data_IF_931087305535
#
_entry.id   IF_931087305535
#
_cell.length_a   1.000
_cell.length_b   1.000
_cell.length_c   1.000
_cell.angle_alpha   90.00
_cell.angle_beta   90.00
_cell.angle_gamma   90.00
#
_symmetry.space_group_name_H-M   'P 1'
#
loop_
_entity.id
_entity.type
_entity.pdbx_description
1 polymer ?
#
# COMPACT_ATOMS: atom_id res chain seq x y z
N UNK A 1 6.30 27.66 -13.85
CA UNK A 1 5.20 26.93 -13.20
C UNK A 1 6.10 25.53 -12.76
N UNK A 2 7.08 24.93 -13.05
CA UNK A 2 7.80 23.59 -12.65
C UNK A 2 8.90 24.28 -11.48
N UNK A 3 9.38 25.72 -11.26
CA UNK A 3 10.26 26.19 -10.56
C UNK A 3 9.36 26.28 -8.59
N UNK A 4 7.72 26.85 -8.95
CA UNK A 4 6.84 26.86 -8.30
C UNK A 4 6.79 25.67 -7.36
N UNK A 5 6.31 24.56 -7.78
CA UNK A 5 6.27 23.16 -7.42
C UNK A 5 7.40 22.69 -6.55
N UNK A 6 8.98 23.05 -7.02
CA UNK A 6 10.18 22.59 -6.57
C UNK A 6 10.49 23.15 -5.40
N UNK A 7 9.98 24.60 -5.32
CA UNK A 7 9.93 25.39 -4.21
C UNK A 7 8.73 25.10 -2.89
N UNK A 8 7.62 24.78 -3.70
CA UNK A 8 6.67 24.51 -2.56
C UNK A 8 6.90 23.27 -1.80
N UNK A 9 6.46 22.02 -3.05
CA UNK A 9 7.31 20.95 -2.52
C UNK A 9 8.58 20.36 -2.04
N UNK A 10 9.37 20.85 -2.06
CA UNK A 10 11.05 21.18 -0.98
C UNK A 10 10.68 22.00 -0.07
N UNK A 11 9.96 22.66 0.39
CA UNK A 11 9.93 23.36 1.06
C UNK A 11 8.51 22.57 2.42
N UNK A 12 7.56 22.05 1.58
CA UNK A 12 6.93 20.97 2.67
C UNK A 12 7.62 19.90 3.09
N UNK A 13 8.30 18.94 2.10
CA UNK A 13 9.55 18.02 2.98
C UNK A 13 10.16 18.52 3.47
N UNK A 14 11.12 19.83 3.68
CA UNK A 14 11.79 20.45 4.45
C UNK A 14 10.91 20.80 6.63
N UNK A 15 10.11 21.24 5.87
CA UNK A 15 9.21 21.13 7.27
C UNK A 15 8.69 20.17 7.57
N UNK A 16 8.03 19.10 6.81
CA UNK A 16 8.23 17.66 7.15
C UNK A 16 9.12 16.89 7.85
N UNK A 17 10.46 16.98 7.59
CA UNK A 17 11.78 16.36 7.86
C UNK A 17 12.14 17.03 9.13
N UNK A 18 12.11 18.77 9.12
CA UNK A 18 11.59 19.26 10.75
C UNK A 18 11.41 19.12 11.61
N UNK A 19 9.60 18.89 11.38
CA UNK A 19 9.03 18.23 11.86
C UNK A 19 9.10 16.97 12.91
N UNK A 20 9.83 16.11 12.19
CA UNK A 20 10.27 14.35 13.13
C UNK A 20 11.82 15.23 13.44
N UNK A 21 12.64 15.39 12.82
CA UNK A 21 13.98 15.62 13.45
C UNK A 21 13.77 16.05 14.60
N UNK A 22 12.70 17.68 15.04
CA UNK A 22 12.03 18.66 15.95
C UNK A 22 11.77 17.70 16.73
N UNK A 23 11.27 16.63 17.29
CA UNK A 23 11.09 15.70 18.00
C UNK A 23 11.71 15.37 18.78
N UNK A 24 12.08 16.02 20.37
CA UNK A 24 12.64 16.24 21.22
C UNK A 24 13.08 14.99 21.80
N UNK A 25 13.89 14.48 22.62
CA UNK A 25 14.73 13.33 23.20
C UNK A 25 13.34 12.94 24.65
N UNK A 26 11.93 14.03 24.86
CA UNK A 26 11.33 13.53 26.15
C UNK A 26 10.21 12.80 25.81
N UNK A 27 9.72 12.81 24.44
CA UNK A 27 9.09 12.32 23.80
C UNK A 27 9.41 10.56 23.93
N UNK A 28 10.71 10.46 23.46
CA UNK A 28 11.30 9.01 22.96
C UNK A 28 11.08 7.99 24.94
N UNK A 29 9.91 7.54 24.52
CA UNK A 29 10.06 6.17 25.13
C UNK A 29 10.82 5.37 25.36
N UNK A 30 11.34 5.11 26.59
CA UNK A 30 13.04 4.72 26.52
C UNK A 30 12.72 2.77 25.82
N UNK A 31 12.99 2.62 24.49
CA UNK A 31 12.77 1.30 23.79
C UNK A 31 14.14 0.48 23.52
N UNK A 32 14.20 -0.35 23.79
CA UNK A 32 15.20 -1.93 23.67
C UNK A 32 15.46 -1.15 22.05
N UNK A 33 17.22 -1.55 22.47
CA UNK A 33 17.58 -1.57 21.04
C UNK A 33 17.69 -2.91 20.12
N UNK A 34 16.92 -3.60 20.02
CA UNK A 34 15.90 -5.14 19.88
C UNK A 34 14.84 -4.35 19.15
N UNK A 35 14.18 -3.71 19.58
CA UNK A 35 13.01 -2.98 19.02
C UNK A 35 13.18 -1.95 18.06
N UNK A 36 14.04 -1.02 18.66
CA UNK A 36 14.73 -0.25 17.45
C UNK A 36 14.96 -0.74 16.23
N UNK A 37 15.81 -2.01 16.31
CA UNK A 37 16.34 -2.60 14.80
C UNK A 37 15.14 -3.28 14.20
N UNK A 38 14.02 -4.15 14.94
CA UNK A 38 13.04 -3.95 14.32
C UNK A 38 12.16 -3.47 13.75
N UNK A 39 11.78 -2.18 14.31
CA UNK A 39 11.32 -1.51 14.17
C UNK A 39 11.64 -0.10 12.46
N UNK A 40 13.02 -0.11 12.75
CA UNK A 40 13.95 0.29 11.68
C UNK A 40 13.88 -0.41 10.08
N UNK A 41 13.78 -1.91 10.39
CA UNK A 41 13.76 -2.72 9.28
C UNK A 41 12.60 -2.75 8.98
N UNK A 42 11.29 -2.59 9.61
CA UNK A 42 10.28 -2.02 9.20
C UNK A 42 10.14 -1.16 8.16
N UNK A 43 9.88 -0.58 9.26
CA UNK A 43 9.77 1.12 8.35
C UNK A 43 10.73 1.44 6.75
N UNK A 44 11.51 0.73 6.74
CA UNK A 44 12.58 0.87 5.80
C UNK A 44 11.96 -0.05 4.52
N UNK A 45 11.47 -1.01 4.99
CA UNK A 45 10.62 -1.95 4.14
C UNK A 45 9.25 -1.21 3.59
N UNK A 46 8.26 -0.96 4.50
CA UNK A 46 7.40 -0.61 4.13
C UNK A 46 7.48 0.94 3.18
N UNK A 47 8.30 1.98 3.79
CA UNK A 47 8.72 3.20 2.96
C UNK A 47 9.03 2.45 1.23
N UNK A 48 9.90 1.52 1.00
CA UNK A 48 10.31 1.28 -0.15
C UNK A 48 9.02 0.41 -0.79
N UNK A 49 7.97 -0.08 0.03
CA UNK A 49 7.07 -0.48 -0.94
C UNK A 49 5.73 0.82 -1.03
N UNK A 50 5.71 1.50 -0.13
CA UNK A 50 5.08 2.91 -0.39
C UNK A 50 5.68 3.66 -1.70
N UNK A 51 6.62 3.75 -1.71
CA UNK A 51 7.88 4.51 -2.90
C UNK A 51 7.12 4.08 -4.17
N UNK A 52 6.95 1.94 -4.19
CA UNK A 52 6.37 1.70 -5.46
C UNK A 52 5.00 2.30 -6.29
N UNK A 53 4.05 2.68 -5.00
CA UNK A 53 3.03 3.07 -5.01
C UNK A 53 3.01 4.36 -5.60
N UNK A 54 3.36 5.40 -5.18
CA UNK A 54 3.51 6.86 -5.10
C UNK A 54 4.60 7.35 -6.54
N UNK A 55 5.39 6.09 -7.20
CA UNK A 55 5.80 6.62 -8.06
C UNK A 55 4.98 6.27 -9.14
N UNK A 56 4.29 5.50 -9.24
CA UNK A 56 3.50 5.24 -10.21
C UNK A 56 2.35 6.26 -10.47
N UNK A 57 1.54 6.95 -9.27
CA UNK A 57 0.49 7.58 -9.22
C UNK A 57 0.35 8.88 -9.95
N UNK A 58 1.66 9.57 -10.66
CA UNK A 58 1.01 10.74 -11.03
C UNK A 58 1.39 10.93 -12.50
N UNK A 59 1.82 9.26 -13.25
CA UNK A 59 1.65 8.86 -14.16
C UNK A 59 0.93 7.74 -14.99
N UNK A 60 0.19 6.82 -13.93
CA UNK A 60 -0.77 6.01 -14.55
C UNK A 60 -1.77 6.54 -15.95
N UNK A 61 -2.76 7.36 -15.58
CA UNK A 61 -3.88 8.09 -16.51
C UNK A 61 -3.01 8.39 -17.51
N UNK A 62 -1.67 8.94 -17.12
CA UNK A 62 -0.87 10.04 -18.72
C UNK A 62 -0.43 9.28 -19.32
N UNK A 63 -0.03 7.72 -19.18
CA UNK A 63 0.73 7.00 -19.85
C UNK A 63 -0.65 6.49 -20.78
N UNK A 64 -1.86 5.74 -20.13
CA UNK A 64 -2.60 5.05 -20.62
C UNK A 64 -3.18 6.38 -21.44
N UNK A 65 -3.30 7.45 -21.18
CA UNK A 65 -3.58 9.09 -22.82
C UNK A 65 -2.73 9.42 -23.79
N UNK A 66 -1.24 8.38 -23.18
CA UNK A 66 -0.14 8.73 -24.29
C UNK A 66 -0.15 7.35 -25.40
N UNK A 67 -0.93 6.23 -24.82
CA UNK A 67 -1.21 5.74 -25.82
C UNK A 67 -2.36 5.40 -26.73
N UNK A 68 -2.81 6.79 -26.43
CA UNK A 68 -4.39 6.60 -27.34
C UNK A 68 -5.52 6.25 -27.01
N UNK A 69 -5.64 5.78 -25.16
CA UNK A 69 -7.18 5.32 -24.81
C UNK A 69 -8.02 6.47 -24.53
N UNK A 70 -9.14 6.19 -24.80
CA UNK A 70 -10.19 7.46 -24.30
C UNK A 70 -10.99 7.19 -22.84
N UNK A 71 -11.22 8.26 -22.52
CA UNK A 71 -11.21 8.15 -21.12
C UNK A 71 -12.57 7.27 -20.58
N UNK A 72 -12.64 6.33 -21.20
CA UNK A 72 -14.13 5.63 -21.05
C UNK A 72 -13.42 4.03 -20.78
N UNK A 73 -12.46 3.68 -21.60
CA UNK A 73 -11.09 2.83 -21.62
C UNK A 73 -10.00 2.79 -20.53
N UNK A 74 -9.68 4.14 -19.99
CA UNK A 74 -8.70 4.23 -18.93
C UNK A 74 -9.56 4.22 -17.66
N UNK A 75 -11.19 4.29 -17.38
CA UNK A 75 -11.96 4.50 -16.49
C UNK A 75 -12.18 2.97 -16.37
N UNK A 76 -12.33 1.93 -17.42
CA UNK A 76 -12.45 0.27 -17.35
C UNK A 76 -10.92 -0.41 -16.78
N UNK A 77 -10.17 0.15 -17.07
CA UNK A 77 -8.85 -0.16 -16.25
C UNK A 77 -8.60 0.37 -14.91
N UNK A 78 -9.06 1.58 -14.45
CA UNK A 78 -8.89 1.63 -12.93
C UNK A 78 -10.55 0.84 -12.11
N UNK A 79 -11.05 0.79 -12.64
CA UNK A 79 -12.17 -0.21 -12.33
C UNK A 79 -11.92 -1.44 -12.33
N UNK A 80 -11.34 -2.11 -13.11
CA UNK A 80 -10.24 -3.37 -12.99
C UNK A 80 -9.57 -3.51 -11.87
N UNK A 81 -8.91 -2.51 -11.66
CA UNK A 81 -7.18 -2.16 -10.36
C UNK A 81 -8.36 -2.21 -9.00
N UNK A 82 -8.83 -1.24 -8.89
CA UNK A 82 -9.66 -1.07 -7.47
C UNK A 82 -10.66 -2.48 -7.79
N UNK A 83 -11.46 -2.90 -8.58
CA UNK A 83 -12.06 -3.70 -8.50
C UNK A 83 -11.53 -5.59 -7.82
N UNK A 84 -10.23 -5.43 -8.88
CA UNK A 84 -9.39 -6.62 -8.34
C UNK A 84 -9.21 -6.70 -6.93
N UNK A 85 -8.41 -5.55 -6.36
CA UNK A 85 -8.30 -5.44 -4.90
C UNK A 85 -9.44 -5.64 -4.21
N UNK A 86 -10.32 -5.30 -3.97
CA UNK A 86 -11.91 -5.35 -3.24
C UNK A 86 -11.97 -7.14 -3.21
N UNK A 87 -11.98 -7.66 -4.34
CA UNK A 87 -12.20 -9.09 -4.63
C UNK A 87 -11.27 -10.37 -4.27
N UNK A 88 -10.24 -9.89 -4.12
CA UNK A 88 -9.04 -10.84 -3.89
C UNK A 88 -8.36 -10.48 -2.54
N UNK A 89 -8.43 -9.42 -2.03
CA UNK A 89 -7.89 -8.34 -0.70
C UNK A 89 -8.89 -10.08 0.10
N UNK A 90 -9.90 -10.40 0.51
CA UNK A 90 -10.21 -11.42 1.52
C UNK A 90 -9.70 -12.49 1.16
N UNK A 91 -9.64 -13.13 -0.09
CA UNK A 91 -8.53 -14.53 -0.38
C UNK A 91 -7.59 -14.51 -0.08
N UNK A 92 -6.70 -13.25 -0.73
CA UNK A 92 -5.33 -13.81 -0.51
C UNK A 92 -5.00 -13.19 0.81
N UNK A 93 -5.91 -11.97 1.56
CA UNK A 93 -5.34 -11.98 3.16
C UNK A 93 -5.36 -13.12 3.75
N UNK A 94 -6.77 -14.05 3.64
CA UNK A 94 -6.76 -15.21 3.69
C UNK A 94 -5.71 -16.23 4.26
N UNK A 95 -4.75 -16.41 2.47
CA UNK A 95 -4.20 -17.10 2.28
C UNK A 95 -3.02 -16.69 2.89
N UNK A 96 -2.61 -15.50 3.02
CA UNK A 96 -1.29 -15.01 3.85
C UNK A 96 -1.10 -15.76 5.38
N UNK A 97 -2.39 -15.68 6.13
CA UNK A 97 -2.77 -16.05 7.18
C UNK A 97 -1.94 -17.88 7.22
N UNK A 98 -2.40 -18.70 6.15
CA UNK A 98 -2.05 -20.24 6.46
C UNK A 98 -1.20 -20.48 5.55
N UNK A 99 -0.67 -19.83 4.81
CA UNK A 99 0.64 -20.09 3.94
C UNK A 99 2.02 -19.35 4.51
N UNK A 100 1.60 -18.33 5.34
CA UNK A 100 2.80 -17.51 5.88
C UNK A 100 2.11 -15.65 5.06
N UNK A 101 2.97 -14.82 6.02
CA UNK A 101 2.62 -13.31 5.58
C UNK A 101 3.88 -13.46 5.42
N UNK A 102 5.03 -13.75 5.23
CA UNK A 102 6.27 -13.27 4.32
C UNK A 102 6.14 -13.63 3.31
N UNK A 103 5.78 -14.73 2.82
CA UNK A 103 5.75 -15.28 1.32
C UNK A 103 4.57 -14.47 0.65
N UNK A 104 3.44 -13.74 1.34
CA UNK A 104 2.49 -12.76 1.26
C UNK A 104 2.99 -11.55 0.61
N UNK A 105 4.01 -10.91 1.74
CA UNK A 105 4.57 -9.71 1.27
C UNK A 105 5.72 -10.18 0.01
N UNK A 106 6.25 -11.06 -0.03
CA UNK A 106 6.80 -11.33 -1.36
C UNK A 106 6.41 -11.40 -2.43
N UNK A 107 5.27 -12.13 -2.45
CA UNK A 107 3.82 -12.04 -3.71
C UNK A 107 3.51 -11.03 -4.05
N UNK A 108 3.08 -9.73 -3.09
CA UNK A 108 2.86 -8.49 -3.11
C UNK A 108 4.06 -8.04 -4.18
N UNK A 109 5.26 -7.85 -3.90
CA UNK A 109 6.32 -7.69 -4.66
C UNK A 109 6.38 -8.02 -5.99
N UNK A 110 6.40 -9.54 -6.24
CA UNK A 110 6.00 -10.21 -7.47
C UNK A 110 5.17 -9.24 -7.90
N UNK A 111 4.15 -9.48 -7.79
CA UNK A 111 2.72 -8.94 -8.82
C UNK A 111 2.83 -7.75 -8.95
N UNK A 112 3.74 -7.24 -8.06
CA UNK A 112 3.55 -5.23 -8.62
C UNK A 112 4.68 -5.37 -9.68
N UNK A 113 6.15 -5.77 -9.30
CA UNK A 113 6.81 -5.65 -10.51
C UNK A 113 6.04 -6.12 -11.66
N UNK A 114 5.80 -7.12 -11.81
CA UNK A 114 5.15 -7.99 -12.86
C UNK A 114 4.05 -6.54 -13.50
N UNK A 115 3.19 -5.85 -12.77
CA UNK A 115 2.09 -5.27 -12.95
C UNK A 115 2.99 -3.97 -13.43
N UNK A 116 4.08 -3.24 -12.82
CA UNK A 116 5.27 -2.52 -13.91
C UNK A 116 5.13 -2.65 -14.98
N UNK A 117 6.06 -4.04 -14.69
CA UNK A 117 6.43 -4.74 -16.28
C UNK A 117 5.39 -4.51 -17.79
N UNK A 118 4.18 -4.77 -17.16
CA UNK A 118 3.16 -4.31 -18.36
C UNK A 118 2.88 -3.25 -18.64
N UNK A 119 3.42 -1.88 -17.89
CA UNK A 119 3.41 -1.05 -18.68
C UNK A 119 4.29 -0.37 -20.09
N UNK A 120 5.31 -1.12 -20.24
CA UNK A 120 5.81 -1.21 -21.56
C UNK A 120 4.87 -1.94 -22.63
N UNK A 121 4.07 -2.23 -22.40
CA UNK A 121 2.70 -2.32 -23.35
C UNK A 121 2.03 -1.83 -23.79
N UNK A 122 1.48 -1.05 -24.88
CA UNK A 122 0.72 -0.34 -25.56
C UNK A 122 -0.58 -1.35 -25.49
N UNK A 123 -0.75 -2.64 -25.34
CA UNK A 123 -1.57 -3.63 -25.52
C UNK A 123 -3.04 -3.52 -24.38
N UNK A 124 -4.40 -3.13 -25.31
CA UNK A 124 -5.05 -2.86 -23.67
C UNK A 124 -5.10 -4.22 -22.76
N UNK A 125 -4.98 -5.63 -23.28
CA UNK A 125 -5.12 -6.58 -22.34
C UNK A 125 -4.66 -6.94 -21.22
N UNK A 126 -3.24 -6.41 -21.89
CA UNK A 126 -1.77 -6.59 -21.27
C UNK A 126 -1.67 -5.57 -19.95
N UNK A 127 -2.07 -4.25 -20.23
CA UNK A 127 -2.08 -3.09 -19.50
C UNK A 127 -3.68 -3.71 -18.05
N UNK A 128 -4.92 -4.21 -18.61
CA UNK A 128 -5.85 -4.84 -18.06
C UNK A 128 -5.68 -5.75 -16.85
N UNK A 129 -4.38 -7.30 -17.45
CA UNK A 129 -3.46 -7.86 -16.75
C UNK A 129 -2.62 -7.21 -15.91
N UNK A 130 -2.04 -6.01 -16.08
CA UNK A 130 -1.35 -5.31 -15.21
C UNK A 130 -2.17 -4.60 -13.86
N UNK A 131 -3.17 -4.23 -14.33
CA UNK A 131 -4.12 -3.53 -13.18
C UNK A 131 -4.76 -4.51 -12.32
N UNK A 132 -4.85 -6.11 -12.38
CA UNK A 132 -5.32 -6.86 -12.02
C UNK A 132 -3.98 -7.25 -10.64
N UNK A 133 -2.98 -7.28 -11.34
CA UNK A 133 -1.88 -7.84 -10.86
C UNK A 133 -1.97 -6.43 -9.76
N UNK A 134 -1.95 -5.00 -10.58
CA UNK A 134 -1.79 -4.13 -9.37
C UNK A 134 -2.74 -3.95 -7.87
N UNK A 135 -4.13 -4.23 -8.44
CA UNK A 135 -4.95 -4.63 -7.46
C UNK A 135 -4.90 -5.50 -6.46
N UNK A 136 -4.37 -6.88 -7.04
CA UNK A 136 -4.21 -8.25 -5.92
C UNK A 136 -2.94 -7.04 -4.90
N UNK A 137 -1.48 -7.06 -5.72
CA UNK A 137 -0.75 -6.35 -4.92
C UNK A 137 -0.83 -5.06 -3.77
N UNK A 138 -2.11 -4.13 -4.38
CA UNK A 138 -2.46 -2.89 -2.91
C UNK A 138 -3.07 -4.07 -2.02
N UNK A 139 -4.10 -4.64 -2.08
CA UNK A 139 -4.57 -5.22 -1.20
C UNK A 139 -3.80 -6.13 0.37
N UNK A 140 -2.57 -6.66 -0.52
CA UNK A 140 -1.45 -7.19 0.07
C UNK A 140 -0.93 -6.58 0.70
N UNK A 141 -0.53 -5.12 0.25
CA UNK A 141 0.58 -3.85 0.86
C UNK A 141 -0.29 -3.53 2.19
N UNK A 142 -1.59 -3.70 2.12
CA UNK A 142 -2.39 -2.85 3.60
C UNK A 142 -3.00 -3.78 4.55
N UNK A 143 -2.59 -5.89 3.99
CA UNK A 143 -3.34 -6.63 4.95
C UNK A 143 -2.01 -7.12 5.15
N UNK A 144 -1.43 -7.92 4.45
CA UNK A 144 0.27 -8.69 4.85
C UNK A 144 1.17 -8.41 5.75
N UNK A 145 1.48 -6.47 5.07
CA UNK A 145 2.33 -6.27 5.99
C UNK A 145 2.06 -5.62 7.22
N UNK A 146 0.68 -5.53 7.56
CA UNK A 146 0.10 -4.95 8.58
C UNK A 146 0.38 -6.40 9.83
N UNK A 147 -0.40 -7.27 9.10
CA UNK A 147 -0.35 -8.41 10.22
C UNK A 147 0.53 -9.22 10.83
N UNK A 148 2.00 -9.24 9.57
CA UNK A 148 3.20 -9.66 9.78
C UNK A 148 3.71 -8.69 10.91
N UNK A 149 4.21 -7.48 10.91
CA UNK A 149 4.01 -6.60 12.01
C UNK A 149 3.87 -6.90 13.41
N UNK A 150 2.01 -7.50 13.47
CA UNK A 150 1.25 -7.60 14.62
C UNK A 150 2.35 -8.78 14.93
N UNK A 151 1.67 -9.81 14.13
CA UNK A 151 2.70 -11.23 14.79
C UNK A 151 3.87 -11.27 15.70
N UNK A 152 4.81 -10.08 14.76
CA UNK A 152 6.29 -10.58 15.13
C UNK A 152 6.66 -9.57 16.09
N UNK A 153 5.72 -8.43 16.34
CA UNK A 153 5.73 -7.72 17.56
C UNK A 153 5.82 -8.67 18.91
N UNK A 154 4.21 -9.17 18.78
CA UNK A 154 3.40 -10.11 19.90
C UNK A 154 4.63 -11.15 20.32
N UNK A 155 5.08 -12.25 19.53
CA UNK A 155 6.14 -12.96 19.23
C UNK A 155 7.35 -12.50 20.27
N UNK A 156 7.97 -11.11 19.35
CA UNK A 156 8.72 -10.79 20.47
C UNK A 156 8.83 -10.52 21.86
N UNK A 157 8.11 -10.49 22.07
CA UNK A 157 7.47 -9.71 23.86
C UNK A 157 7.36 -8.41 23.95
N UNK A 158 7.27 -7.77 23.00
CA UNK A 158 7.41 -6.28 23.11
C UNK A 158 6.35 -5.51 23.54
N UNK A 159 6.61 -4.46 24.46
CA UNK A 159 5.47 -3.45 24.73
C UNK A 159 4.70 -3.34 23.73
N UNK A 160 3.20 -3.46 23.95
CA UNK A 160 1.74 -3.19 22.98
C UNK A 160 1.81 -1.85 22.42
N UNK A 161 2.40 -0.78 23.29
CA UNK A 161 2.17 0.47 23.20
C UNK A 161 3.47 0.88 22.32
N UNK A 162 4.56 -0.15 22.07
CA UNK A 162 5.85 0.63 21.07
C UNK A 162 4.92 -0.26 19.21
N UNK A 163 3.91 -0.74 19.04
CA UNK A 163 3.45 -1.29 17.86
C UNK A 163 2.37 -0.29 17.53
N UNK A 164 1.70 0.83 18.33
CA UNK A 164 1.13 2.22 17.49
C UNK A 164 2.08 3.04 16.80
N UNK A 165 3.46 3.37 18.09
CA UNK A 165 4.70 4.08 17.33
C UNK A 165 4.98 3.57 16.15
N UNK A 166 4.97 1.79 15.77
CA UNK A 166 5.62 2.13 14.53
C UNK A 166 4.87 1.84 13.03
N UNK A 167 3.57 1.86 13.82
CA UNK A 167 2.63 2.42 12.75
C UNK A 167 2.83 3.46 12.12
N UNK A 168 2.34 4.69 13.44
CA UNK A 168 2.28 6.32 13.23
C UNK A 168 3.65 6.22 12.46
N UNK A 169 4.70 5.59 12.93
CA UNK A 169 6.09 6.07 12.12
C UNK A 169 5.83 5.54 10.44
N UNK A 170 5.66 4.56 10.28
CA UNK A 170 5.57 3.67 8.90
C UNK A 170 4.25 4.72 8.36
N UNK A 171 3.08 5.10 8.60
CA UNK A 171 2.41 5.95 7.88
C UNK A 171 2.69 7.47 7.53
N UNK A 172 3.64 8.08 8.58
CA UNK A 172 3.96 9.35 8.52
C UNK A 172 5.04 9.30 7.30
N UNK A 173 5.94 8.51 7.75
CA UNK A 173 6.65 8.32 6.33
C UNK A 173 6.70 8.17 5.25
N UNK A 174 5.78 6.70 5.02
CA UNK A 174 5.45 5.99 3.54
C UNK A 174 4.19 7.20 3.00
N UNK A 175 2.87 7.83 3.49
CA UNK A 175 2.42 8.48 3.21
C UNK A 175 2.51 9.99 2.91
N UNK A 176 3.49 10.58 3.91
CA UNK A 176 3.81 12.02 3.79
C UNK A 176 5.41 12.15 3.30
N UNK A 177 6.41 11.35 4.32
CA UNK A 177 7.40 12.29 3.12
C UNK A 177 7.52 11.61 1.67
N UNK A 178 7.52 10.26 1.95
CA UNK A 178 8.02 9.20 0.47
C UNK A 178 7.11 9.85 -0.65
N UNK A 179 5.76 9.91 -0.76
CA UNK A 179 4.98 10.47 -1.38
C UNK A 179 5.45 11.79 -1.97
N UNK A 180 5.85 13.02 -1.11
CA UNK A 180 6.42 13.95 -1.60
C UNK A 180 7.64 13.26 -2.66
N UNK A 181 8.32 12.48 -2.19
CA UNK A 181 10.40 12.55 -2.84
C UNK A 181 9.61 11.56 -4.19
N UNK A 182 8.88 10.69 -3.84
CA UNK A 182 8.56 9.89 -5.26
C UNK A 182 7.72 10.97 -6.04
N UNK A 183 6.83 11.79 -5.91
CA UNK A 183 6.24 12.83 -6.86
C UNK A 183 7.10 13.55 -7.56
N UNK A 184 8.26 14.10 -7.05
CA UNK A 184 9.45 14.80 -7.56
C UNK A 184 10.24 13.93 -8.22
N UNK A 185 10.21 12.43 -8.00
CA UNK A 185 11.41 11.74 -8.63
C UNK A 185 10.83 11.11 -10.34
N UNK A 186 9.43 11.06 -9.62
CA UNK A 186 9.43 10.69 -11.07
C UNK A 186 8.93 11.56 -12.00
N UNK A 187 8.35 12.82 -12.00
CA UNK A 187 8.35 13.84 -12.80
C UNK A 187 10.21 14.28 -13.34
N UNK A 188 11.06 13.92 -12.36
CA UNK A 188 12.33 14.39 -12.41
C UNK A 188 12.67 13.08 -13.66
N UNK A 189 12.72 11.74 -13.73
CA UNK A 189 12.40 10.73 -14.44
C UNK A 189 11.86 10.61 -15.68
N UNK A 190 10.48 11.23 -15.61
CA UNK A 190 9.63 11.29 -17.23
C UNK A 190 9.82 12.37 -17.63
N UNK A 191 9.71 13.48 -17.16
CA UNK A 191 10.18 14.78 -18.00
C UNK A 191 11.28 15.61 -18.14
N UNK A 192 12.20 15.75 -16.58
CA UNK A 192 12.90 16.17 -16.54
C UNK A 192 14.32 15.96 -17.35
N UNK A 193 14.49 14.73 -17.00
CA UNK A 193 15.38 13.74 -18.11
C UNK A 193 15.23 13.29 -19.30
N UNK A 194 13.50 13.31 -19.41
CA UNK A 194 12.94 12.90 -20.64
C UNK A 194 13.31 11.20 -21.34
N UNK A 195 13.16 10.32 -19.93
CA UNK A 195 12.79 8.88 -19.97
C UNK A 195 11.75 8.42 -20.40
N UNK A 196 10.43 9.42 -20.45
CA UNK A 196 9.40 9.28 -20.67
C UNK A 196 8.49 8.54 -19.63
N UNK A 197 6.87 8.47 -19.82
CA UNK A 197 6.14 8.11 -18.76
C UNK A 197 6.70 6.80 -18.29
N UNK A 198 6.86 5.95 -18.58
CA UNK A 198 7.44 4.69 -17.98
C UNK A 198 8.46 4.58 -17.08
N UNK A 199 9.44 5.34 -16.97
CA UNK A 199 10.59 5.36 -16.28
C UNK A 199 10.17 5.45 -15.08
N UNK A 200 9.05 5.92 -14.44
CA UNK A 200 8.62 5.97 -12.55
C UNK A 200 7.93 4.47 -12.37
N UNK A 201 7.60 3.86 -13.71
CA UNK A 201 7.24 2.15 -13.44
C UNK A 201 8.54 1.63 -13.30
N UNK A 202 9.47 1.82 -13.91
CA UNK A 202 10.62 0.88 -13.64
C UNK A 202 11.63 1.43 -12.11
N UNK A 203 11.35 2.54 -12.05
CA UNK A 203 12.02 3.13 -10.49
C UNK A 203 11.48 2.40 -9.91
N UNK A 204 9.50 2.36 -9.44
CA UNK A 204 8.98 1.53 -8.74
C UNK A 204 9.54 0.23 -8.66
N UNK A 205 9.53 -0.71 -9.74
CA UNK A 205 10.16 -1.76 -9.86
C UNK A 205 11.29 -2.26 -9.13
N UNK A 206 12.31 -1.15 -9.51
CA UNK A 206 13.60 -1.53 -8.61
C UNK A 206 13.42 -1.54 -7.48
N UNK A 207 12.42 0.03 -6.81
CA UNK A 207 12.58 0.12 -5.38
C UNK A 207 11.65 -1.21 -4.80
N UNK A 208 10.86 -1.89 -5.44
CA UNK A 208 9.90 -3.56 -4.79
C UNK A 208 11.08 -4.46 -4.70
N UNK A 209 11.86 -4.31 -5.70
CA UNK A 209 12.79 -5.50 -5.91
C UNK A 209 13.71 -5.41 -4.76
N UNK A 210 14.20 -4.12 -4.53
CA UNK A 210 15.11 -4.06 -3.27
C UNK A 210 14.81 -3.89 -1.89
N UNK A 211 13.38 -4.17 -1.81
CA UNK A 211 12.24 -4.08 -0.31
C UNK A 211 12.24 -5.72 -0.33
N UNK A 212 12.06 -6.23 -1.53
CA UNK A 212 11.92 -7.54 -1.44
C UNK A 212 13.03 -8.64 -1.22
N UNK A 213 14.24 -8.01 -1.27
CA UNK A 213 15.71 -8.67 -1.27
C UNK A 213 15.78 -8.67 0.46
N UNK A 214 15.43 -7.43 0.93
CA UNK A 214 15.49 -6.92 2.41
C UNK A 214 14.38 -8.17 3.06
N UNK A 215 13.07 -8.17 2.83
CA UNK A 215 12.25 -9.00 2.96
C UNK A 215 12.63 -10.69 3.43
N UNK A 216 13.20 -11.30 1.97
CA UNK A 216 13.77 -12.34 2.00
C UNK A 216 14.73 -12.75 2.83
N UNK A 217 15.82 -11.43 3.29
CA UNK A 217 16.86 -11.69 3.78
C UNK A 217 16.36 -11.56 5.54
N UNK A 218 15.65 -10.78 6.11
CA UNK A 218 15.83 -10.01 6.98
C UNK A 218 14.57 -10.54 8.02
N UNK A 219 13.42 -10.96 7.07
CA UNK A 219 12.27 -11.20 7.99
C UNK A 219 11.78 -12.60 7.98
N UNK A 220 11.71 -13.12 8.75
CA UNK A 220 11.01 -14.73 9.66
C UNK A 220 9.55 -14.88 9.04
N UNK A 221 9.48 -16.43 8.70
CA UNK A 221 8.00 -16.32 8.60
C UNK A 221 7.17 -16.49 10.01
N UNK A 222 5.78 -15.72 9.76
CA UNK A 222 4.97 -15.79 10.49
C UNK A 222 3.61 -16.27 9.84
N UNK A 223 2.41 -16.83 10.71
CA UNK A 223 1.58 -17.51 10.27
C UNK A 223 -0.32 -16.46 11.06
N UNK A 224 -1.10 -16.39 10.79
CA UNK A 224 -2.36 -16.48 11.75
C UNK A 224 -2.74 -17.66 12.53
N UNK A 225 -3.49 -17.57 13.40
CA UNK A 225 -3.84 -18.29 14.31
C UNK A 225 -4.73 -19.29 13.23
N UNK A 226 -4.43 -21.18 13.61
CA UNK A 226 -4.75 -22.14 13.42
C UNK A 226 -6.66 -21.58 13.65
N UNK A 227 -7.05 -21.67 14.58
CA UNK A 227 -8.00 -21.32 15.48
C UNK A 227 -9.35 -20.39 15.14
N UNK A 228 -8.71 -19.27 14.23
CA UNK A 228 -9.15 -18.18 13.59
C UNK A 228 -9.45 -18.45 11.80
N UNK A 229 -9.22 -20.02 11.58
CA UNK A 229 -9.41 -20.13 10.28
C UNK A 229 -10.94 -20.71 9.96
N UNK A 230 -11.79 -19.11 9.90
CA UNK A 230 -13.25 -19.28 9.89
C UNK A 230 -13.47 -19.73 8.26
N UNK A 231 -13.92 -20.48 7.66
CA UNK A 231 -14.45 -21.03 6.12
C UNK A 231 -14.98 -19.57 5.50
N UNK A 232 -13.80 -19.17 4.88
CA UNK A 232 -14.49 -17.84 3.84
C UNK A 232 -15.61 -17.98 3.27
N UNK A 233 -16.23 -19.19 3.02
CA UNK A 233 -17.23 -19.00 2.04
C UNK A 233 -18.56 -18.95 3.07
N UNK A 234 -18.32 -19.37 4.36
CA UNK A 234 -18.84 -19.36 5.48
C UNK A 234 -19.29 -17.65 5.57
N UNK A 235 -18.19 -16.94 6.01
CA UNK A 235 -18.11 -15.48 6.13
C UNK A 235 -18.52 -14.72 4.66
N UNK A 236 -18.49 -14.46 3.57
CA UNK A 236 -19.27 -14.66 2.01
C UNK A 236 -20.49 -14.68 2.25
N UNK A 237 -20.98 -15.93 2.63
CA UNK A 237 -22.12 -16.26 2.91
C UNK A 237 -22.75 -15.39 4.22
N UNK A 238 -22.59 -15.19 5.13
CA UNK A 238 -23.05 -14.59 6.07
C UNK A 238 -22.84 -12.92 5.51
N UNK A 239 -22.40 -12.48 4.86
CA UNK A 239 -22.00 -11.02 4.81
C UNK A 239 -23.20 -10.46 3.84
N UNK A 240 -23.02 -11.74 2.52
CA UNK A 240 -24.70 -11.71 1.19
C UNK A 240 -25.89 -11.87 2.44
N UNK A 241 -26.11 -12.87 3.60
CA UNK A 241 -27.12 -12.70 3.40
C UNK A 241 -27.27 -11.37 4.82
N UNK A 242 -26.47 -10.70 5.26
CA UNK A 242 -26.90 -9.51 5.99
C UNK A 242 -27.10 -8.66 4.99
N UNK A 243 -26.32 -8.65 4.01
CA UNK A 243 -26.74 -7.16 2.64
C UNK A 243 -28.06 -7.81 2.16
N UNK A 244 -28.55 -8.70 2.10
CA UNK A 244 -29.90 -9.39 1.67
C UNK A 244 -31.05 -8.75 2.45
N UNK A 245 -30.85 -9.23 3.99
CA UNK A 245 -31.50 -8.57 5.01
C UNK A 245 -31.56 -7.32 4.82
N UNK A 246 -30.44 -6.36 4.33
CA UNK A 246 -30.59 -4.79 5.00
C UNK A 246 -31.36 -4.45 3.73
N UNK A 247 -31.44 -4.41 2.66
CA UNK A 247 -32.45 -4.99 1.15
C UNK A 247 -33.80 -4.95 1.67
N UNK A 248 -34.15 -6.07 2.31
CA UNK A 248 -35.62 -6.56 2.19
C UNK A 248 -36.48 -5.89 3.80
N UNK A 249 -35.23 -5.34 4.66
CA UNK A 249 -36.06 -4.33 5.80
C UNK A 249 -35.55 -2.71 5.30
N UNK A 250 -36.63 -1.79 4.58
CA UNK A 250 -36.40 -0.48 4.14
C UNK A 250 -36.58 0.26 5.49
N UNK A 251 -37.16 -0.53 6.64
CA UNK A 251 -37.67 0.29 7.56
C UNK A 251 -37.17 0.93 9.15
N UNK A 252 -35.78 0.73 8.75
CA UNK A 252 -35.17 1.49 9.77
C UNK A 252 -34.59 2.33 9.98
N UNK A 253 -34.38 2.99 8.57
CA UNK A 253 -33.85 4.68 8.22
C UNK A 253 -34.12 5.89 8.60
N UNK A 254 -36.13 5.91 9.20
CA UNK A 254 -36.64 6.92 9.15
C UNK A 254 -37.08 7.38 10.48
N UNK A 255 -36.28 7.21 11.45
CA UNK A 255 -36.26 7.60 12.90
C UNK A 255 -34.98 8.56 13.49
N UNK A 256 -34.73 9.46 12.98
CA UNK A 256 -33.86 10.49 13.64
C UNK A 256 -33.80 11.94 13.01
N UNK A 257 -34.98 12.19 12.55
CA UNK A 257 -35.64 13.43 12.35
C UNK A 257 -36.64 14.35 13.46
N UNK A 258 -36.17 13.94 14.87
CA UNK A 258 -36.72 15.17 15.92
C UNK A 258 -35.70 16.02 16.14
N UNK A 259 -35.22 16.98 15.33
CA UNK A 259 -36.17 18.67 15.94
C UNK A 259 -35.89 18.85 17.52
N UNK A 260 -34.94 18.35 18.29
CA UNK A 260 -34.98 19.51 19.38
C UNK A 260 -35.24 21.16 18.90
N UNK A 261 -36.37 21.55 19.68
CA UNK A 261 -36.52 23.14 19.88
C UNK A 261 -35.82 22.95 21.69
#
# INVERSE_FOLDING_TARGET
MEVFYYVVFGALAAVVAGLELGKSGKDRVATTSAFNSFKNNYVLVYSLMMSGDWLQGPYVYYLYSQYGFDKGDIGRLFIAGFGSSMLFGTIVGSLADKQGRKRACVTYCISYILSCITKHSPEYRVLMIGRILGGIATSLLFSAFESWLVAEHNKRGFDPQWLSITFSKAIFLGNGLIAIVSGLFANLLAENLGFGPVAPFDAAACFLAIGMAIIMSSWSENYGDPSESKDLMAQFKVAAKAIASGMLNPSHQTAHNQICI
#
